data_IF_571097443034
#
_entry.id   IF_571097443034
#
_cell.length_a   1.000
_cell.length_b   1.000
_cell.length_c   1.000
_cell.angle_alpha   90.00
_cell.angle_beta   90.00
_cell.angle_gamma   90.00
#
_symmetry.space_group_name_H-M   'P 1'
#
loop_
_entity.id
_entity.type
_entity.pdbx_description
1 polymer ?
#
# COMPACT_ATOMS: atom_id res chain seq x y z
N UNK A 1 -32.41 -4.62 -17.07
CA UNK A 1 -32.48 -5.79 -16.83
C UNK A 1 -30.65 -5.59 -16.80
N UNK A 2 -29.56 -5.99 -15.65
CA UNK A 2 -28.54 -6.17 -16.17
C UNK A 2 -28.00 -7.80 -16.24
N UNK A 3 -27.81 -8.46 -17.57
CA UNK A 3 -27.46 -9.22 -17.47
C UNK A 3 -26.01 -9.79 -16.62
N UNK A 4 -25.93 -11.37 -15.79
CA UNK A 4 -25.16 -11.97 -15.51
C UNK A 4 -23.44 -11.92 -16.54
N UNK A 5 -23.24 -11.69 -17.48
CA UNK A 5 -22.05 -10.56 -18.53
C UNK A 5 -21.73 -9.88 -17.90
N UNK A 6 -22.43 -8.86 -17.92
CA UNK A 6 -22.54 -7.59 -17.49
C UNK A 6 -22.17 -7.14 -16.27
N UNK A 7 -22.61 -8.33 -15.35
CA UNK A 7 -22.11 -7.89 -13.78
C UNK A 7 -20.93 -8.66 -14.10
N UNK A 8 -20.47 -9.73 -14.63
CA UNK A 8 -18.98 -10.00 -14.71
C UNK A 8 -17.88 -9.52 -15.19
N UNK A 9 -18.58 -8.49 -16.09
CA UNK A 9 -17.79 -7.15 -16.81
C UNK A 9 -17.57 -6.35 -15.42
N UNK A 10 -18.48 -6.11 -14.95
CA UNK A 10 -18.52 -4.81 -13.57
C UNK A 10 -17.88 -5.17 -13.03
N UNK A 11 -17.63 -6.54 -12.31
CA UNK A 11 -16.53 -7.36 -11.61
C UNK A 11 -14.79 -7.28 -11.70
N UNK A 12 -14.56 -7.41 -12.87
CA UNK A 12 -13.32 -7.88 -13.54
C UNK A 12 -12.82 -6.15 -13.47
N UNK A 13 -13.76 -5.54 -14.05
CA UNK A 13 -12.74 -4.14 -14.12
C UNK A 13 -12.88 -3.02 -12.78
N UNK A 14 -13.82 -3.71 -11.90
CA UNK A 14 -13.61 -3.39 -10.43
C UNK A 14 -12.48 -3.87 -10.02
N UNK A 15 -12.47 -5.28 -10.01
CA UNK A 15 -11.11 -5.59 -9.47
C UNK A 15 -9.76 -5.30 -10.13
N UNK A 16 -9.63 -5.39 -11.21
CA UNK A 16 -8.41 -4.37 -12.04
C UNK A 16 -8.15 -2.52 -11.47
N UNK A 17 -9.00 -2.03 -11.15
CA UNK A 17 -9.51 -0.62 -10.71
C UNK A 17 -8.55 -1.22 -9.16
N UNK A 18 -8.88 -1.63 -8.12
CA UNK A 18 -8.49 -2.18 -7.08
C UNK A 18 -6.91 -2.76 -6.79
N UNK A 19 -6.87 -3.22 -7.69
CA UNK A 19 -5.59 -3.69 -7.98
C UNK A 19 -4.47 -3.04 -8.65
N UNK A 20 -5.20 -2.01 -9.33
CA UNK A 20 -4.02 -0.98 -9.93
C UNK A 20 -3.50 -0.18 -8.49
N UNK A 21 -4.56 0.38 -7.87
CA UNK A 21 -4.60 1.43 -6.46
C UNK A 21 -3.70 0.62 -5.52
N UNK A 22 -4.04 -0.72 -5.23
CA UNK A 22 -2.68 -1.63 -4.62
C UNK A 22 -1.53 -1.34 -4.64
N UNK A 23 -1.07 -1.71 -6.51
CA UNK A 23 0.73 -1.81 -6.60
C UNK A 23 0.68 -0.09 -6.85
N UNK A 24 -0.13 1.28 -6.58
CA UNK A 24 0.26 2.39 -6.41
C UNK A 24 0.85 2.29 -5.05
N UNK A 25 -0.13 2.28 -4.29
CA UNK A 25 0.44 1.87 -2.35
C UNK A 25 1.46 1.51 -2.17
N UNK A 26 1.39 0.16 -2.98
CA UNK A 26 2.90 -0.86 -2.44
C UNK A 26 4.02 0.14 -3.02
N UNK A 27 3.71 0.46 -4.18
CA UNK A 27 5.45 1.40 -4.73
C UNK A 27 5.68 2.76 -3.94
N UNK A 28 4.59 3.44 -3.48
CA UNK A 28 4.86 4.55 -2.55
C UNK A 28 4.98 3.91 -1.28
N UNK A 29 4.85 2.60 -0.86
CA UNK A 29 5.63 1.81 0.58
C UNK A 29 7.01 1.91 0.44
N UNK A 30 7.80 1.21 -1.04
CA UNK A 30 9.09 1.13 -1.00
C UNK A 30 10.14 2.63 -0.95
N UNK A 31 9.12 3.65 -0.98
CA UNK A 31 10.03 5.02 -1.38
C UNK A 31 9.59 5.83 0.01
N UNK A 32 9.64 5.76 1.15
CA UNK A 32 9.19 5.83 2.94
C UNK A 32 10.85 6.26 3.08
N UNK A 33 10.97 7.53 3.07
CA UNK A 33 12.58 7.94 3.53
C UNK A 33 12.80 7.72 4.85
N UNK A 34 14.16 7.02 5.16
CA UNK A 34 14.68 7.08 6.33
C UNK A 34 15.32 7.97 6.72
N UNK A 35 14.83 9.06 7.76
CA UNK A 35 15.02 10.74 8.29
C UNK A 35 15.40 10.50 9.45
N UNK A 36 17.01 10.20 10.22
CA UNK A 36 16.98 10.83 11.39
C UNK A 36 16.32 12.17 12.03
N UNK A 37 16.29 13.34 10.92
CA UNK A 37 16.01 14.73 11.45
C UNK A 37 15.06 15.06 11.19
N UNK A 38 13.95 14.13 10.84
CA UNK A 38 12.27 14.16 10.72
C UNK A 38 12.09 15.24 9.71
N UNK A 39 12.96 15.49 8.39
CA UNK A 39 12.47 16.60 8.03
C UNK A 39 12.84 18.49 8.37
N UNK A 40 13.31 18.27 9.42
CA UNK A 40 14.05 19.40 10.09
C UNK A 40 14.94 19.80 9.17
N UNK A 41 15.59 20.93 8.46
CA UNK A 41 16.29 21.54 7.87
C UNK A 41 17.72 22.51 8.77
N UNK A 42 17.06 22.71 10.27
CA UNK A 42 18.00 23.12 10.81
C UNK A 42 18.06 22.08 12.10
N UNK A 43 17.93 20.88 11.95
CA UNK A 43 18.15 19.32 12.75
C UNK A 43 19.63 19.15 12.87
N UNK A 44 20.08 19.15 13.80
CA UNK A 44 21.64 18.82 14.21
C UNK A 44 21.93 17.40 14.70
N UNK A 45 22.35 16.22 14.38
CA UNK A 45 22.58 14.85 14.65
C UNK A 45 23.64 15.27 15.97
N UNK A 46 23.79 14.95 16.97
CA UNK A 46 24.35 14.40 18.53
C UNK A 46 25.45 14.49 18.20
N UNK A 47 26.59 14.75 18.59
CA UNK A 47 27.90 14.93 18.45
C UNK A 47 28.47 13.19 19.13
N UNK A 48 27.85 13.24 19.98
CA UNK A 48 27.98 11.81 20.90
C UNK A 48 27.93 10.30 19.90
N UNK A 49 28.49 8.98 19.61
CA UNK A 49 27.99 7.64 18.88
C UNK A 49 26.56 7.59 19.83
N UNK A 50 26.07 7.13 20.84
CA UNK A 50 24.83 7.00 21.11
C UNK A 50 23.36 7.74 20.59
N UNK A 51 23.71 9.02 21.13
CA UNK A 51 22.77 10.51 20.76
C UNK A 51 22.46 9.84 19.39
N UNK A 52 23.67 9.36 17.96
CA UNK A 52 23.17 9.17 16.75
C UNK A 52 22.53 7.96 16.42
N UNK A 53 23.35 7.08 17.29
CA UNK A 53 22.57 5.60 17.21
C UNK A 53 20.59 5.69 17.29
N UNK A 54 20.79 6.29 18.63
CA UNK A 54 18.94 6.38 18.77
C UNK A 54 17.96 7.91 17.64
N UNK A 55 18.99 8.56 17.31
CA UNK A 55 18.17 9.25 15.99
C UNK A 55 17.72 8.32 14.49
N UNK A 56 18.99 7.53 14.46
CA UNK A 56 18.64 6.63 13.80
C UNK A 56 17.51 5.53 13.74
N UNK A 57 17.97 4.69 14.99
CA UNK A 57 16.62 3.97 15.48
C UNK A 57 15.30 4.06 15.29
N UNK A 58 14.93 5.57 15.71
CA UNK A 58 13.83 6.50 15.75
C UNK A 58 13.13 6.77 14.55
N UNK A 59 14.16 7.31 13.46
CA UNK A 59 13.75 7.36 12.23
C UNK A 59 13.10 5.97 11.39
N UNK A 60 14.20 4.92 11.51
CA UNK A 60 13.99 3.57 10.86
C UNK A 60 12.60 3.05 11.66
N UNK A 61 12.11 3.53 12.91
CA UNK A 61 10.62 3.09 13.29
C UNK A 61 10.00 4.16 12.57
N UNK A 62 9.96 5.42 12.25
CA UNK A 62 8.87 6.33 12.02
C UNK A 62 8.63 5.30 10.22
N UNK A 63 9.76 5.43 9.85
CA UNK A 63 9.91 5.10 8.34
C UNK A 63 9.02 3.68 7.97
N UNK A 64 9.50 2.14 9.26
CA UNK A 64 8.42 0.92 9.16
C UNK A 64 7.05 1.18 9.93
N UNK A 65 6.46 2.15 10.31
CA UNK A 65 5.52 2.78 11.01
C UNK A 65 4.56 3.25 9.60
N UNK A 66 5.24 4.00 8.29
CA UNK A 66 4.54 4.69 7.46
C UNK A 66 4.04 3.33 6.27
N UNK A 67 5.89 2.70 5.83
CA UNK A 67 5.78 1.23 5.20
C UNK A 67 4.62 0.58 5.55
N UNK A 68 4.57 0.25 6.88
CA UNK A 68 3.43 -0.66 7.38
C UNK A 68 2.32 -0.22 6.93
N UNK A 69 1.73 1.07 7.30
CA UNK A 69 0.07 2.04 7.12
C UNK A 69 -0.18 2.02 5.60
N UNK A 70 0.87 1.64 4.46
CA UNK A 70 0.86 2.08 3.12
C UNK A 70 0.91 0.44 2.85
N UNK A 71 1.55 -0.79 2.91
CA UNK A 71 1.85 -1.96 2.74
C UNK A 71 -0.11 -2.69 3.55
N UNK A 72 -0.42 -1.69 4.71
CA UNK A 72 -1.84 -2.50 4.97
C UNK A 72 -2.90 -1.82 3.84
N UNK A 73 -2.42 -0.64 3.46
CA UNK A 73 -3.74 -0.44 2.93
C UNK A 73 -3.44 -1.32 1.21
N UNK A 74 -2.18 -1.13 0.54
CA UNK A 74 -2.07 -2.05 -0.11
C UNK A 74 -2.52 -3.74 -0.22
N UNK A 75 -2.41 -4.21 0.83
CA UNK A 75 -3.15 -5.38 0.61
C UNK A 75 -4.80 -5.54 0.82
N UNK A 76 -5.21 -4.29 1.81
CA UNK A 76 -6.72 -4.31 1.70
C UNK A 76 -7.44 -4.21 0.24
N UNK A 77 -6.50 -3.27 -0.87
CA UNK A 77 -7.16 -3.04 -2.14
C UNK A 77 -7.06 -4.07 -2.77
N UNK A 78 -5.90 -5.31 -2.63
CA UNK A 78 -5.71 -6.39 -3.07
C UNK A 78 -6.59 -7.27 -2.88
N UNK A 79 -7.39 -7.44 -1.49
CA UNK A 79 -7.89 -8.18 -1.11
C UNK A 79 -9.19 -8.32 -2.15
N UNK A 80 -9.64 -6.65 -1.84
CA UNK A 80 -10.76 -6.24 -2.82
C UNK A 80 -10.71 -6.90 -4.07
N UNK A 81 -9.59 -6.71 -4.63
CA UNK A 81 -9.58 -6.91 -6.22
C UNK A 81 -9.44 -8.44 -6.65
N UNK A 82 -8.74 -9.02 -5.70
CA UNK A 82 -9.20 -10.51 -5.82
C UNK A 82 -10.45 -11.06 -5.79
N UNK A 83 -10.88 -10.57 -5.00
CA UNK A 83 -12.60 -11.53 -4.50
C UNK A 83 -13.16 -10.97 -5.63
N UNK A 84 -13.34 -9.61 -6.48
CA UNK A 84 -13.98 -9.14 -7.35
C UNK A 84 -13.77 -10.35 -8.43
N UNK A 85 -12.25 -10.08 -8.62
CA UNK A 85 -11.87 -11.47 -10.02
C UNK A 85 -12.50 -12.77 -9.43
N UNK A 86 -12.42 -13.20 -8.89
CA UNK A 86 -13.24 -14.15 -8.65
C UNK A 86 -14.25 -14.26 -8.57
N UNK A 87 -15.17 -13.38 -8.71
CA UNK A 87 -16.99 -13.50 -8.83
C UNK A 87 -16.81 -13.40 -9.96
N UNK A 88 -16.16 -12.28 -10.81
CA UNK A 88 -15.95 -12.38 -12.40
C UNK A 88 -15.63 -13.66 -12.89
N UNK A 89 -14.91 -14.05 -12.26
CA UNK A 89 -14.58 -15.82 -12.91
C UNK A 89 -15.78 -16.77 -12.99
N UNK A 90 -16.54 -17.09 -11.80
CA UNK A 90 -17.52 -17.19 -11.06
C UNK A 90 -19.35 -16.87 -12.33
N UNK A 91 -18.79 -15.83 -12.13
CA UNK A 91 -20.41 -15.12 -13.12
C UNK A 91 -19.90 -15.52 -14.93
N UNK A 92 -19.02 -15.45 -15.13
CA UNK A 92 -18.61 -15.44 -16.29
C UNK A 92 -18.60 -17.27 -17.13
N UNK A 93 -18.64 -17.64 -15.91
CA UNK A 93 -18.68 -19.67 -16.43
C UNK A 93 -20.53 -19.79 -17.17
N UNK A 94 -20.73 -19.19 -15.99
CA UNK A 94 -22.37 -19.73 -16.25
C UNK A 94 -23.71 -18.47 -17.28
N UNK A 95 -22.29 -17.87 -17.63
CA UNK A 95 -22.98 -17.33 -19.41
C UNK A 95 -22.56 -18.12 -20.62
#
# INVERSE_FOLDING_TARGET
MLTMKNLALVFAIGGLFFGVAAAAYWQKSTKVPIDPLNGDPDGVMSGDPEGQQFAWLAAQLRANQEVGRLNKIAARLTAVAVVLSALSTVLGLEC
#
